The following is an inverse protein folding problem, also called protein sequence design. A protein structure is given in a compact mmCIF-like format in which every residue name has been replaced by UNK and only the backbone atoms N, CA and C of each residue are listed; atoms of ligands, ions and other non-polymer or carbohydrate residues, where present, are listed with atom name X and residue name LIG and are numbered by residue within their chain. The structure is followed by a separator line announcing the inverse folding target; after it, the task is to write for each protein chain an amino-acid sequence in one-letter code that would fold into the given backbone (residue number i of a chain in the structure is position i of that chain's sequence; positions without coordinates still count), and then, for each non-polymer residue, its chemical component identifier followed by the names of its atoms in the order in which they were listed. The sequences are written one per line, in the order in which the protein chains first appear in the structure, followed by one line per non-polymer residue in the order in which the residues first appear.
data_IF_825551960428
#
_entry.id   IF_825551960428
#
_cell.length_a   1.000
_cell.length_b   1.000
_cell.length_c   1.000
_cell.angle_alpha   90.00
_cell.angle_beta   90.00
_cell.angle_gamma   90.00
#
_symmetry.space_group_name_H-M   'P 1'
#
loop_
_entity.id
_entity.type
_entity.pdbx_description
1 polymer ?
#
# COMPACT_ATOMS: atom_id res chain seq x y z
N UNK A 1 -13.11 -25.20 33.86
CA UNK A 1 -12.03 -24.99 33.70
C UNK A 1 -11.50 -24.84 32.73
N UNK A 2 -10.17 -23.56 32.34
CA UNK A 2 -8.58 -23.21 31.58
C UNK A 2 -9.19 -23.10 30.29
N UNK A 3 -9.84 -22.28 29.42
CA UNK A 3 -9.27 -20.63 28.89
C UNK A 3 -8.49 -20.84 27.98
N UNK A 4 -8.36 -19.82 27.07
CA UNK A 4 -7.69 -19.33 25.89
C UNK A 4 -8.22 -19.40 24.47
N UNK A 5 -8.52 -17.87 24.32
CA UNK A 5 -8.46 -16.99 23.42
C UNK A 5 -7.33 -16.95 21.88
N UNK A 6 -7.68 -15.97 20.90
CA UNK A 6 -8.45 -15.03 21.02
C UNK A 6 -9.33 -14.81 19.67
N UNK A 7 -9.74 -13.77 19.25
CA UNK A 7 -10.41 -13.15 18.37
C UNK A 7 -9.45 -11.79 18.40
N UNK A 8 -8.32 -12.02 17.20
CA UNK A 8 -7.57 -11.30 16.76
C UNK A 8 -8.19 -10.13 15.45
N UNK A 9 -9.42 -9.42 16.12
CA UNK A 9 -9.32 -8.14 15.27
C UNK A 9 -8.31 -7.70 14.86
N UNK A 10 -7.32 -8.13 14.25
CA UNK A 10 -6.53 -6.99 13.08
C UNK A 10 -6.80 -5.38 12.91
N UNK A 11 -7.37 -4.55 13.38
CA UNK A 11 -7.17 -3.00 13.04
C UNK A 11 -6.13 -2.56 12.92
N UNK A 12 -5.34 -3.15 11.91
CA UNK A 12 -4.48 -2.63 10.72
C UNK A 12 -5.09 -1.15 10.29
N UNK A 13 -4.91 -0.39 10.93
CA UNK A 13 -5.63 1.34 10.16
C UNK A 13 -4.54 1.31 8.88
N UNK A 14 -4.94 1.14 7.78
CA UNK A 14 -4.72 1.03 6.23
C UNK A 14 -4.18 2.20 5.86
N UNK A 15 -3.29 2.39 5.88
CA UNK A 15 -2.15 3.76 4.85
C UNK A 15 -3.08 4.64 3.98
N UNK A 16 -2.92 5.78 3.97
CA UNK A 16 -2.97 6.66 2.89
C UNK A 16 -2.91 6.03 1.63
N UNK A 17 -4.09 5.88 0.29
CA UNK A 17 -3.83 5.49 -1.25
C UNK A 17 -3.20 4.16 -0.90
N UNK A 18 -3.65 3.19 0.08
CA UNK A 18 -3.83 1.68 0.05
C UNK A 18 -5.12 1.02 -0.75
N UNK A 19 -5.82 1.94 -0.95
CA UNK A 19 -7.24 1.19 -2.03
C UNK A 19 -6.97 1.73 -3.40
N UNK A 20 -5.98 2.83 -3.62
CA UNK A 20 -5.76 3.30 -4.78
C UNK A 20 -4.57 2.17 -5.33
N UNK A 21 -3.68 1.65 -4.89
CA UNK A 21 -2.50 0.53 -5.10
C UNK A 21 -2.97 -1.01 -4.94
N UNK A 22 -4.01 -0.96 -4.25
CA UNK A 22 -4.64 -2.77 -4.31
C UNK A 22 -6.15 -2.70 -5.63
N UNK A 23 -6.61 -1.41 -5.93
CA UNK A 23 -6.92 -1.43 -7.16
C UNK A 23 -6.11 -1.43 -8.21
N UNK A 24 -5.36 -0.59 -8.24
CA UNK A 24 -4.07 -0.88 -9.34
C UNK A 24 -3.53 -2.29 -9.92
N UNK A 25 -3.34 -3.18 -8.71
CA UNK A 25 -2.96 -4.33 -8.49
C UNK A 25 -4.29 -5.30 -9.06
N UNK A 26 -5.33 -4.88 -9.04
CA UNK A 26 -6.23 -5.82 -9.45
C UNK A 26 -6.58 -5.49 -10.93
N UNK A 27 -6.11 -4.15 -11.38
CA UNK A 27 -7.06 -3.98 -12.78
C UNK A 27 -5.91 -4.03 -13.74
N UNK A 28 -4.62 -4.12 -12.84
CA UNK A 28 -3.16 -4.24 -14.05
C UNK A 28 -3.24 -5.59 -14.47
N UNK A 29 -3.14 -6.26 -15.46
CA UNK A 29 -2.20 -7.93 -15.75
C UNK A 29 -0.72 -7.94 -15.90
N UNK A 30 0.29 -6.54 -16.03
CA UNK A 30 1.11 -6.78 -15.48
C UNK A 30 1.83 -5.87 -15.10
N UNK A 31 1.28 -5.54 -13.13
CA UNK A 31 1.62 -4.59 -12.15
C UNK A 31 3.05 -4.20 -12.32
N UNK A 32 3.04 -2.91 -12.65
CA UNK A 32 4.43 -2.54 -12.53
C UNK A 32 4.51 -0.98 -11.78
N UNK A 33 5.27 -1.00 -10.25
CA UNK A 33 5.94 0.31 -9.38
C UNK A 33 5.83 1.19 -9.99
N UNK A 34 6.93 1.47 -11.11
CA UNK A 34 6.90 2.73 -12.27
C UNK A 34 5.30 3.39 -12.79
N UNK A 35 4.25 1.70 -13.23
CA UNK A 35 2.85 2.16 -13.83
C UNK A 35 2.20 2.62 -12.50
N UNK A 36 2.43 2.35 -11.93
CA UNK A 36 1.76 2.90 -10.44
C UNK A 36 1.70 4.18 -10.20
N UNK A 37 3.09 4.59 -9.73
CA UNK A 37 3.60 5.77 -9.78
C UNK A 37 2.73 7.03 -11.14
N UNK A 38 3.03 6.74 -12.38
CA UNK A 38 2.50 7.49 -13.34
C UNK A 38 1.23 7.53 -13.44
N UNK A 39 0.44 6.99 -12.69
CA UNK A 39 -1.52 6.86 -12.72
C UNK A 39 -1.93 7.63 -11.53
N UNK A 40 -1.16 7.23 -10.47
CA UNK A 40 -1.63 7.71 -8.83
C UNK A 40 -0.69 8.80 -8.30
N UNK A 41 -0.29 9.65 -9.45
CA UNK A 41 0.58 10.67 -8.88
C UNK A 41 0.11 11.66 -8.02
N UNK A 42 -0.81 11.84 -8.17
CA UNK A 42 -1.87 12.97 -6.90
C UNK A 42 -2.11 12.22 -5.43
N UNK A 43 -2.63 10.81 -5.29
CA UNK A 43 -2.62 10.23 -4.45
C UNK A 43 -1.37 9.95 -3.38
N UNK A 44 -0.29 9.79 -4.43
CA UNK A 44 1.25 9.37 -3.95
C UNK A 44 1.71 10.96 -3.57
N UNK A 45 1.51 12.09 -3.88
CA UNK A 45 1.66 13.72 -3.87
C UNK A 45 0.87 14.34 -2.24
N UNK A 46 -0.14 13.72 -2.38
CA UNK A 46 -1.25 14.14 -1.00
C UNK A 46 -0.86 13.41 0.02
N UNK A 47 -0.40 11.95 -0.07
CA UNK A 47 0.08 11.46 1.29
C UNK A 47 1.34 11.94 1.48
N UNK A 48 1.87 13.03 0.94
CA UNK A 48 2.95 13.19 1.63
C UNK A 48 2.66 14.51 3.18
N UNK A 49 3.63 14.28 3.77
CA UNK A 49 3.34 14.95 5.10
C UNK A 49 5.05 15.62 5.09
N UNK A 50 5.40 14.82 4.57
CA UNK A 50 7.10 15.53 4.32
C UNK A 50 7.92 15.71 3.16
N UNK A 51 8.69 16.48 2.75
CA UNK A 51 9.95 16.72 1.42
C UNK A 51 10.54 15.94 1.21
N UNK A 52 10.87 14.57 1.70
CA UNK A 52 11.72 13.48 1.62
C UNK A 52 11.14 12.92 0.46
N UNK A 53 10.93 12.87 -0.50
CA UNK A 53 10.79 12.31 -1.72
C UNK A 53 11.64 10.89 -2.01
N UNK A 54 12.61 10.72 -1.47
CA UNK A 54 13.78 9.24 -1.14
C UNK A 54 13.05 8.57 -0.51
N UNK A 55 12.58 9.29 0.98
CA UNK A 55 11.71 8.27 1.84
C UNK A 55 10.45 7.66 1.82
N UNK A 56 9.71 8.48 0.59
CA UNK A 56 8.59 8.56 0.13
C UNK A 56 8.56 6.93 -1.14
N UNK A 57 9.46 7.20 -1.76
CA UNK A 57 9.80 6.90 -2.87
C UNK A 57 10.30 4.92 -2.43
N UNK A 58 11.17 4.80 -1.40
CA UNK A 58 11.15 3.57 -0.37
C UNK A 58 10.20 2.99 0.23
N UNK A 59 8.91 3.92 0.82
CA UNK A 59 7.63 3.57 1.19
C UNK A 59 6.82 2.55 0.30
N UNK A 60 7.25 3.43 -0.69
CA UNK A 60 5.39 2.93 -1.65
C UNK A 60 6.40 1.67 -2.87
N UNK A 61 7.59 1.46 -2.86
CA UNK A 61 7.80 0.63 -3.46
C UNK A 61 7.61 -0.35 -2.68
N UNK A 62 7.98 -0.59 -1.02
CA UNK A 62 8.37 -1.36 -0.47
C UNK A 62 6.84 -1.86 -0.06
N UNK A 63 5.62 -1.03 0.12
CA UNK A 63 4.11 -1.47 -0.10
C UNK A 63 3.70 -2.05 -1.47
N UNK A 64 4.17 -1.42 -2.35
CA UNK A 64 3.77 -2.06 -3.89
C UNK A 64 4.73 -3.69 -3.82
N UNK A 65 5.72 -3.60 -3.23
CA UNK A 65 6.33 -5.15 -3.11
C UNK A 65 5.73 -5.94 -2.09
N UNK A 66 4.98 -5.82 -1.19
CA UNK A 66 4.03 -6.22 -0.20
C UNK A 66 3.21 -7.19 -0.67
N UNK A 67 2.31 -6.03 -1.34
CA UNK A 67 0.50 -6.30 -2.01
C UNK A 67 0.90 -6.99 -3.01
N UNK A 68 1.56 -6.84 -4.11
CA UNK A 68 1.64 -7.21 -5.43
C UNK A 68 2.27 -8.56 -4.93
N UNK A 69 2.83 -9.39 -4.43
CA UNK A 69 3.03 -10.47 -3.79
C UNK A 69 1.46 -11.38 -3.87
N UNK A 70 0.34 -10.74 -3.68
CA UNK A 70 -0.88 -11.46 -3.37
C UNK A 70 -1.31 -11.44 -4.59
N UNK A 71 -1.06 -11.16 -5.80
CA UNK A 71 -1.68 -10.99 -7.13
C UNK A 71 -1.10 -12.19 -7.94
#
# INVERSE_FOLDING_TARGET
MNTKTSNTTSNTTRYDGYNDLITYLNEQVNPSYRGFLMLNNDTIINSLSSNNWKHLDNTWSARFLTEAKSF
#
